data_IF_374403666401
#
_entry.id   IF_374403666401
#
_cell.length_a   1.000
_cell.length_b   1.000
_cell.length_c   1.000
_cell.angle_alpha   90.00
_cell.angle_beta   90.00
_cell.angle_gamma   90.00
#
_symmetry.space_group_name_H-M   'P 1'
#
loop_
_entity.id
_entity.type
_entity.pdbx_description
1 polymer ?
#
# COMPACT_ATOMS: atom_id res chain seq x y z
N UNK A 1 15.82 -2.81 24.44
CA UNK A 1 14.66 -2.59 25.52
C UNK A 1 14.03 -3.99 25.26
N UNK A 2 12.94 -4.16 26.75
CA UNK A 2 12.14 -4.73 26.51
C UNK A 2 10.78 -4.14 26.66
N UNK A 3 10.23 -4.37 26.20
CA UNK A 3 8.26 -3.87 26.54
C UNK A 3 7.41 -4.61 27.17
N UNK A 4 6.38 -4.12 27.68
CA UNK A 4 5.33 -4.90 28.34
C UNK A 4 3.85 -4.44 27.01
N UNK A 5 3.63 -5.63 26.31
CA UNK A 5 2.50 -5.71 25.70
C UNK A 5 1.52 -5.96 26.12
N UNK A 6 0.36 -5.21 26.48
CA UNK A 6 -1.37 -5.09 26.83
C UNK A 6 -2.29 -5.89 25.80
N UNK A 7 -3.13 -6.19 25.73
CA UNK A 7 -4.14 -6.75 24.89
C UNK A 7 -5.17 -6.27 25.64
N UNK A 8 -6.28 -5.39 25.23
CA UNK A 8 -7.67 -5.49 25.93
C UNK A 8 -8.57 -6.11 25.08
N UNK A 9 -9.45 -6.67 25.47
CA UNK A 9 -10.70 -6.48 24.15
C UNK A 9 -11.97 -5.79 24.96
N UNK A 10 -12.09 -4.85 24.15
CA UNK A 10 -13.53 -3.84 23.99
C UNK A 10 -14.27 -3.85 22.98
N UNK A 11 -15.57 -3.45 23.20
CA UNK A 11 -16.29 -3.07 21.91
C UNK A 11 -16.53 -1.63 21.33
N UNK A 12 -16.59 -1.52 20.22
CA UNK A 12 -16.28 -0.44 19.62
C UNK A 12 -16.68 1.12 20.54
N UNK A 13 -17.83 1.29 21.10
CA UNK A 13 -17.97 2.75 21.96
C UNK A 13 -17.14 2.84 22.71
N UNK A 14 -15.59 2.15 23.21
CA UNK A 14 -15.14 2.07 24.44
C UNK A 14 -13.49 2.34 24.02
N UNK A 15 -13.68 1.85 22.71
CA UNK A 15 -12.06 0.98 22.06
C UNK A 15 -10.89 2.66 22.18
N UNK A 16 -11.84 3.53 21.22
CA UNK A 16 -10.89 5.39 20.84
C UNK A 16 -10.67 5.41 22.39
N UNK A 17 -11.56 5.53 23.17
CA UNK A 17 -11.41 6.81 24.59
C UNK A 17 -10.12 5.85 25.16
N UNK A 18 -10.62 4.50 25.17
CA UNK A 18 -9.45 3.58 26.24
C UNK A 18 -8.07 3.69 25.31
N UNK A 19 -8.20 3.70 24.16
CA UNK A 19 -6.76 4.17 23.21
C UNK A 19 -6.01 5.55 24.18
N UNK A 20 -6.72 6.49 23.95
CA UNK A 20 -6.20 7.89 24.39
C UNK A 20 -6.19 8.28 25.72
N UNK A 21 -6.76 7.57 26.39
CA UNK A 21 -6.93 7.36 27.90
C UNK A 21 -5.45 6.52 28.15
N UNK A 22 -5.06 5.51 27.58
CA UNK A 22 -4.17 4.65 27.92
C UNK A 22 -2.62 5.69 27.73
N UNK A 23 -2.50 6.39 26.15
CA UNK A 23 -1.60 7.16 26.05
C UNK A 23 -1.22 8.03 26.92
N UNK A 24 -2.55 8.72 27.50
CA UNK A 24 -2.39 9.68 28.39
C UNK A 24 -2.07 9.28 29.53
N UNK A 25 -2.31 8.24 29.97
CA UNK A 25 -1.61 7.43 31.53
C UNK A 25 -0.25 7.21 31.25
N UNK A 26 0.21 6.84 29.91
CA UNK A 26 1.92 6.81 30.18
C UNK A 26 2.28 5.51 29.28
N UNK A 27 1.11 4.95 28.77
CA UNK A 27 1.31 3.88 27.55
C UNK A 27 2.58 4.61 26.60
N UNK A 28 3.80 4.33 25.78
CA UNK A 28 4.55 4.01 24.77
C UNK A 28 4.01 4.38 23.25
N UNK A 29 2.77 3.85 23.22
CA UNK A 29 1.88 3.43 21.81
C UNK A 29 0.43 2.31 22.18
N UNK A 30 -0.91 2.87 21.75
CA UNK A 30 -1.91 2.39 22.07
C UNK A 30 -2.83 1.95 20.69
N UNK A 31 -2.74 1.02 20.11
CA UNK A 31 -3.71 0.80 18.51
C UNK A 31 -4.99 0.00 18.64
N UNK A 32 -5.59 -0.11 17.63
CA UNK A 32 -6.96 -0.37 17.87
C UNK A 32 -7.18 -1.17 17.02
N UNK A 33 -7.31 -2.25 17.17
CA UNK A 33 -7.74 -3.56 15.83
C UNK A 33 -8.44 -4.71 15.93
N UNK A 34 -9.11 -5.55 14.96
CA UNK A 34 -10.26 -6.22 15.24
C UNK A 34 -10.09 -7.56 16.04
N UNK A 35 -11.08 -7.49 16.77
CA UNK A 35 -10.57 -8.73 17.52
C UNK A 35 -10.56 -10.01 17.24
N UNK A 36 -11.12 -10.04 15.76
CA UNK A 36 -10.75 -11.23 15.15
C UNK A 36 -10.13 -11.14 14.28
N UNK A 37 -8.98 -10.47 13.95
CA UNK A 37 -7.96 -10.71 13.38
C UNK A 37 -7.25 -11.89 12.99
N UNK A 38 -6.93 -12.11 12.30
CA UNK A 38 -6.00 -13.33 11.90
C UNK A 38 -7.44 -14.56 11.95
N UNK A 39 -8.53 -14.50 12.24
CA UNK A 39 -9.50 -15.64 11.81
C UNK A 39 -10.11 -15.88 10.75
N UNK A 40 -10.94 -16.74 10.79
CA UNK A 40 -12.03 -16.91 9.43
C UNK A 40 -13.37 -15.48 9.57
N UNK A 41 -13.16 -14.62 10.99
CA UNK A 41 -14.12 -13.64 11.48
C UNK A 41 -14.20 -12.91 11.49
N UNK A 42 -12.41 -12.34 10.56
CA UNK A 42 -11.79 -10.69 10.00
C UNK A 42 -12.66 -10.17 9.09
N UNK A 43 -12.86 -9.01 9.85
CA UNK A 43 -13.62 -8.28 8.80
C UNK A 43 -12.65 -7.13 8.99
N UNK A 44 -12.14 -7.15 7.19
CA UNK A 44 -11.49 -5.98 6.69
C UNK A 44 -11.98 -4.75 6.58
N UNK A 45 -11.77 -3.58 7.20
CA UNK A 45 -12.52 -2.10 6.87
C UNK A 45 -11.54 -1.06 5.78
N UNK A 46 -11.97 -1.19 4.73
CA UNK A 46 -11.28 -0.18 3.62
C UNK A 46 -12.36 1.34 3.61
N UNK A 47 -11.36 2.16 4.26
CA UNK A 47 -11.44 3.55 3.70
C UNK A 47 -10.71 4.45 3.33
N UNK A 48 -11.29 4.83 2.17
CA UNK A 48 -10.77 5.71 0.86
C UNK A 48 -10.65 7.35 1.83
N UNK A 49 -9.50 7.92 2.09
CA UNK A 49 -9.00 8.86 2.78
C UNK A 49 -10.61 10.17 1.70
N UNK A 50 -11.10 10.88 3.17
CA UNK A 50 -12.25 11.53 2.84
C UNK A 50 -13.65 11.24 2.42
N UNK A 51 -13.86 10.06 2.64
CA UNK A 51 -15.03 9.43 2.60
C UNK A 51 -15.05 8.77 4.02
N UNK A 52 -16.05 9.45 4.77
CA UNK A 52 -16.57 8.57 6.47
C UNK A 52 -17.07 7.20 5.85
N UNK A 53 -16.01 6.10 6.49
CA UNK A 53 -16.41 4.75 7.02
C UNK A 53 -16.85 4.65 8.07
N UNK A 54 -18.16 4.24 8.09
CA UNK A 54 -19.29 4.46 9.16
C UNK A 54 -19.53 2.60 9.67
N UNK A 55 -17.97 2.08 8.80
CA UNK A 55 -17.66 0.27 9.38
C UNK A 55 -17.17 0.90 10.62
N UNK A 56 -17.02 0.31 11.79
CA UNK A 56 -16.10 0.37 13.40
C UNK A 56 -16.69 -1.21 13.41
N UNK A 57 -15.16 -2.06 13.66
CA UNK A 57 -15.38 -3.18 14.31
C UNK A 57 -16.08 -3.36 15.89
N UNK A 58 -17.49 -4.10 15.58
CA UNK A 58 -18.13 -4.45 16.68
C UNK A 58 -17.37 -4.75 18.22
N UNK A 59 -16.56 -5.50 17.64
CA UNK A 59 -15.34 -6.22 18.84
C UNK A 59 -14.26 -5.86 17.99
N UNK A 60 -13.42 -5.09 19.17
CA UNK A 60 -11.91 -3.88 18.82
C UNK A 60 -11.24 -4.70 19.97
N UNK A 61 -9.73 -5.04 19.90
CA UNK A 61 -8.91 -5.22 20.93
C UNK A 61 -8.30 -3.88 20.78
N UNK A 62 -7.96 -3.26 22.08
CA UNK A 62 -6.62 -2.54 22.29
C UNK A 62 -5.51 -3.20 22.52
N UNK A 63 -4.68 -2.93 21.81
CA UNK A 63 -3.05 -3.46 22.04
C UNK A 63 -2.07 -1.84 22.32
N UNK A 64 -2.01 -2.10 23.98
CA UNK A 64 -1.05 -0.44 24.58
C UNK A 64 0.46 -1.68 24.55
N UNK A 65 1.80 -0.60 24.39
CA UNK A 65 2.72 -1.07 24.95
C UNK A 65 3.01 -0.07 25.69
N UNK A 66 4.17 -0.19 27.23
CA UNK A 66 4.77 0.10 27.71
C UNK A 66 6.18 -0.43 27.79
N UNK A 67 6.98 0.44 28.84
CA UNK A 67 8.14 0.38 28.96
C UNK A 67 8.23 -0.98 30.24
N UNK A 68 9.34 -1.26 29.98
CA UNK A 68 9.89 -2.53 30.90
C UNK A 68 9.76 -2.32 32.26
N UNK A 69 10.07 -1.00 32.83
CA UNK A 69 9.80 -1.32 34.24
C UNK A 69 8.85 -0.16 34.20
N UNK A 70 7.94 -0.15 33.72
CA UNK A 70 6.44 0.80 33.95
C UNK A 70 5.31 -0.01 34.75
N UNK A 71 4.48 0.60 35.95
CA UNK A 71 3.87 -0.04 36.45
C UNK A 71 2.13 -0.05 35.13
N UNK A 72 2.19 -0.96 34.77
CA UNK A 72 1.42 -1.13 33.38
C UNK A 72 0.25 -1.24 34.47
N UNK A 73 0.07 -1.99 35.51
CA UNK A 73 -1.08 -2.28 36.02
C UNK A 73 -1.75 -1.15 36.36
N UNK A 74 -0.93 -0.02 36.95
CA UNK A 74 -1.37 1.48 37.45
C UNK A 74 -2.01 1.93 36.61
N UNK A 75 -1.29 2.39 35.46
CA UNK A 75 -1.65 2.73 34.41
C UNK A 75 -2.78 2.80 33.88
N UNK A 76 -2.91 0.88 33.61
CA UNK A 76 -4.29 0.19 32.81
C UNK A 76 -5.49 0.90 34.18
N UNK A 77 -5.20 0.65 35.14
CA UNK A 77 -6.15 1.27 35.93
C UNK A 77 -6.64 2.69 36.26
N UNK A 78 -5.93 3.64 35.42
CA UNK A 78 -6.00 5.14 35.98
C UNK A 78 -6.62 5.32 34.22
N UNK A 79 -6.07 4.91 33.31
CA UNK A 79 -7.15 4.42 32.26
C UNK A 79 -8.33 4.27 31.87
N UNK A 80 -8.67 3.37 32.68
CA UNK A 80 -10.04 2.07 32.74
C UNK A 80 -10.93 3.47 33.86
N UNK A 81 -10.46 3.98 34.86
CA UNK A 81 -11.48 4.87 35.78
C UNK A 81 -11.77 6.10 35.18
N UNK A 82 -10.88 7.00 34.09
CA UNK A 82 -10.92 7.97 32.90
C UNK A 82 -11.99 7.69 32.37
N UNK A 83 -12.21 6.30 31.36
CA UNK A 83 -13.29 6.04 30.92
C UNK A 83 -14.75 5.11 31.40
N UNK A 84 -14.48 5.45 32.83
CA UNK A 84 -15.95 4.93 33.52
C UNK A 84 -15.57 3.32 33.34
N UNK A 85 -15.04 2.40 32.89
CA UNK A 85 -14.83 1.03 32.85
C UNK A 85 -14.74 0.42 34.30
N UNK A 86 -14.97 -0.85 34.71
CA UNK A 86 -14.69 -1.19 36.28
C UNK A 86 -14.05 -2.53 35.78
N UNK A 87 -12.87 -2.87 36.26
CA UNK A 87 -12.29 -4.30 36.16
C UNK A 87 -12.16 -5.08 34.53
N UNK A 88 -11.54 -4.04 34.24
CA UNK A 88 -10.95 -4.39 32.84
C UNK A 88 -9.99 -5.34 32.86
N UNK A 89 -10.59 -6.73 32.19
CA UNK A 89 -9.46 -8.03 31.90
C UNK A 89 -8.51 -7.41 30.87
N UNK A 90 -7.13 -7.75 30.96
CA UNK A 90 -6.50 -7.84 29.97
C UNK A 90 -5.27 -8.90 29.95
N UNK A 91 -4.46 -9.04 28.89
CA UNK A 91 -3.30 -9.93 28.80
C UNK A 91 -2.61 -9.08 28.59
N UNK A 92 -1.61 -9.36 29.43
CA UNK A 92 0.17 -9.32 29.33
C UNK A 92 1.29 -10.27 29.14
N UNK A 93 1.86 -9.81 27.90
CA UNK A 93 3.08 -10.05 27.71
C UNK A 93 4.40 -9.24 27.18
N UNK A 94 5.55 -10.29 28.00
CA UNK A 94 6.80 -9.67 27.52
C UNK A 94 7.34 -9.66 26.19
N UNK A 95 7.73 -8.36 25.58
CA UNK A 95 8.23 -8.24 24.41
C UNK A 95 10.11 -7.47 24.39
N UNK A 96 10.48 -9.14 24.42
CA UNK A 96 12.32 -9.35 24.58
C UNK A 96 12.51 -8.24 23.54
N UNK A 97 13.38 -7.47 23.82
CA UNK A 97 14.66 -6.97 22.61
C UNK A 97 14.90 -7.74 22.34
N UNK A 98 13.66 -7.53 20.83
CA UNK A 98 14.26 -8.59 19.54
C UNK A 98 15.11 -7.86 18.58
N UNK A 99 15.79 -8.56 17.46
CA UNK A 99 16.35 -7.75 16.17
C UNK A 99 15.21 -7.65 15.38
N UNK A 100 14.35 -6.78 15.60
CA UNK A 100 13.00 -6.22 14.88
C UNK A 100 13.43 -6.19 13.43
N UNK A 101 14.39 -5.60 13.25
CA UNK A 101 15.09 -5.34 11.15
C UNK A 101 15.29 -7.22 11.04
N UNK A 102 15.87 -7.63 11.58
CA UNK A 102 16.39 -9.19 10.94
C UNK A 102 14.81 -9.89 11.10
N UNK A 103 13.97 -10.14 11.98
CA UNK A 103 12.48 -10.22 12.43
C UNK A 103 11.54 -10.55 10.85
N UNK A 104 11.73 -8.55 10.67
CA UNK A 104 10.96 -8.29 9.80
C UNK A 104 11.50 -8.78 8.64
N UNK A 105 12.75 -8.69 7.99
CA UNK A 105 13.31 -9.25 6.79
C UNK A 105 12.80 -10.62 6.94
N UNK A 106 13.18 -11.48 8.37
CA UNK A 106 12.29 -12.92 7.55
C UNK A 106 11.39 -12.99 7.75
N UNK A 107 10.09 -11.75 7.56
CA UNK A 107 8.85 -11.91 6.73
C UNK A 107 8.76 -11.88 5.28
N UNK A 108 9.72 -11.20 4.52
CA UNK A 108 9.35 -10.80 3.74
C UNK A 108 10.53 -11.90 2.56
N UNK A 109 9.76 -12.87 1.98
CA UNK A 109 10.47 -13.44 0.83
C UNK A 109 10.58 -13.03 -0.49
N UNK A 110 10.87 -13.69 -1.66
CA UNK A 110 10.63 -12.91 -2.80
C UNK A 110 9.61 -13.12 -3.43
N UNK A 111 9.14 -12.16 -4.23
CA UNK A 111 7.36 -12.45 -4.90
C UNK A 111 7.71 -12.69 -5.73
N UNK A 112 7.25 -13.65 -6.65
CA UNK A 112 7.04 -13.93 -8.38
C UNK A 112 5.67 -13.34 -8.91
N UNK A 113 6.10 -12.91 -9.60
CA UNK A 113 5.11 -11.92 -10.35
C UNK A 113 4.83 -12.53 -11.50
N UNK A 114 5.73 -13.17 -12.44
CA UNK A 114 5.40 -13.93 -13.42
C UNK A 114 7.03 -15.11 -13.46
N UNK A 115 7.11 -15.79 -14.88
CA UNK A 115 7.96 -16.63 -14.72
C UNK A 115 9.66 -15.91 -14.90
N UNK A 116 9.29 -14.09 -15.19
CA UNK A 116 10.21 -13.53 -15.72
C UNK A 116 10.60 -12.17 -15.05
N UNK A 117 9.67 -12.32 -13.90
CA UNK A 117 9.33 -10.98 -13.42
C UNK A 117 9.37 -11.21 -11.94
N UNK A 118 10.41 -10.73 -11.08
CA UNK A 118 10.35 -11.47 -9.38
C UNK A 118 10.36 -9.36 -8.83
N UNK A 119 10.29 -9.74 -7.50
CA UNK A 119 10.66 -8.80 -6.44
C UNK A 119 11.43 -9.55 -5.52
N UNK A 120 12.41 -8.85 -5.01
CA UNK A 120 13.37 -9.40 -4.36
C UNK A 120 14.16 -8.34 -3.63
N UNK A 121 13.67 -8.79 -1.91
CA UNK A 121 14.20 -8.06 -1.12
C UNK A 121 16.06 -7.98 -1.55
N UNK A 122 16.27 -6.35 -0.49
CA UNK A 122 18.31 -6.84 -0.95
C UNK A 122 18.35 -7.75 0.12
N UNK A 123 18.36 -8.27 1.47
CA UNK A 123 19.22 -9.39 1.60
C UNK A 123 18.83 -10.68 1.36
N UNK A 124 17.41 -10.96 0.28
CA UNK A 124 18.12 -12.16 -0.85
C UNK A 124 18.43 -12.07 -2.01
N UNK A 125 18.84 -13.49 -2.35
CA UNK A 125 19.63 -13.22 -3.69
C UNK A 125 18.53 -13.90 -4.62
N UNK A 126 18.46 -13.69 -6.02
CA UNK A 126 17.54 -13.49 -6.92
C UNK A 126 17.10 -15.01 -7.66
N UNK A 127 15.93 -15.30 -7.22
CA UNK A 127 15.53 -16.72 -7.31
C UNK A 127 15.77 -17.35 -8.50
N UNK A 128 16.14 -16.20 -9.70
CA UNK A 128 16.24 -16.63 -11.04
C UNK A 128 17.27 -15.98 -11.26
N UNK A 129 18.55 -16.03 -11.57
CA UNK A 129 19.64 -14.47 -12.19
C UNK A 129 18.71 -14.38 -13.82
N UNK A 130 18.11 -15.42 -14.63
CA UNK A 130 18.21 -14.90 -15.68
C UNK A 130 16.47 -14.30 -15.96
N UNK A 131 15.71 -13.99 -14.69
CA UNK A 131 14.34 -13.12 -14.78
C UNK A 131 14.93 -11.72 -14.19
N UNK A 132 13.39 -10.52 -14.59
CA UNK A 132 14.37 -9.26 -14.18
C UNK A 132 13.33 -9.23 -12.67
N UNK A 133 14.62 -8.95 -11.60
CA UNK A 133 14.72 -8.79 -10.50
C UNK A 133 14.24 -7.48 -9.76
N UNK A 134 13.37 -7.12 -9.71
CA UNK A 134 13.30 -6.19 -9.00
C UNK A 134 13.39 -5.55 -7.30
N UNK A 135 14.60 -5.18 -7.42
CA UNK A 135 15.00 -4.93 -5.80
C UNK A 135 14.49 -3.96 -5.13
N UNK A 136 13.58 -4.39 -4.31
CA UNK A 136 12.59 -3.67 -3.21
C UNK A 136 12.92 -4.24 -2.09
N UNK A 137 12.95 -3.54 -0.74
CA UNK A 137 12.95 -3.26 0.29
C UNK A 137 11.50 -2.78 0.92
N UNK A 138 10.65 -3.99 1.57
CA UNK A 138 9.71 -2.98 2.43
C UNK A 138 9.89 -1.97 3.24
N UNK A 139 9.08 -0.62 2.96
CA UNK A 139 9.84 1.18 3.55
C UNK A 139 8.17 1.17 3.91
N UNK A 140 8.72 2.76 4.00
CA UNK A 140 7.43 3.66 4.39
C UNK A 140 6.88 4.17 2.94
N UNK A 141 6.85 3.77 2.15
CA UNK A 141 6.28 4.17 0.92
C UNK A 141 5.33 2.99 0.77
N UNK A 142 3.94 2.95 -0.21
CA UNK A 142 3.07 2.42 -0.59
C UNK A 142 3.94 1.95 -1.82
N UNK A 143 3.09 0.56 -1.62
CA UNK A 143 3.73 -0.44 -3.48
C UNK A 143 4.64 -1.11 -2.91
N UNK A 144 4.97 -2.47 -2.10
CA UNK A 144 6.06 -3.48 -1.61
C UNK A 144 5.82 -4.62 -2.70
N UNK A 145 5.10 -4.30 -3.60
CA UNK A 145 4.46 -5.55 -4.26
C UNK A 145 3.90 -6.96 -4.14
N UNK A 146 3.31 -6.80 -2.78
CA UNK A 146 3.05 -7.76 -2.52
C UNK A 146 1.18 -7.82 -2.43
N UNK A 147 0.86 -6.28 -2.55
CA UNK A 147 -0.59 -5.89 -2.67
C UNK A 147 -1.41 -6.58 -4.16
N UNK A 148 -2.41 -6.93 -3.91
CA UNK A 148 -3.07 -7.51 -5.21
C UNK A 148 -3.08 -6.35 -6.57
N UNK A 149 -3.30 -5.33 -5.91
CA UNK A 149 -3.21 -4.19 -6.94
C UNK A 149 -1.92 -3.68 -7.76
N UNK A 150 -0.90 -4.03 -7.35
CA UNK A 150 0.47 -4.09 -7.58
C UNK A 150 1.01 -5.07 -8.33
N UNK A 151 0.96 -6.14 -7.84
CA UNK A 151 1.14 -7.70 -8.91
C UNK A 151 0.44 -7.30 -10.28
N UNK A 152 -1.10 -7.27 -10.25
CA UNK A 152 -2.26 -6.71 -11.87
C UNK A 152 -1.35 -6.00 -12.63
N UNK A 153 -0.86 -5.10 -12.08
CA UNK A 153 0.06 -3.76 -12.69
C UNK A 153 1.18 -4.55 -13.75
N UNK A 154 2.24 -5.19 -12.55
CA UNK A 154 2.79 -5.70 -13.08
C UNK A 154 3.05 -6.71 -13.82
N UNK A 155 1.96 -7.62 -13.56
CA UNK A 155 1.78 -8.96 -14.24
C UNK A 155 1.27 -8.00 -16.03
N UNK A 156 0.52 -7.18 -16.04
CA UNK A 156 0.26 -6.46 -17.30
C UNK A 156 0.92 -5.87 -17.98
N UNK A 157 2.24 -4.88 -17.37
CA UNK A 157 3.50 -4.16 -17.69
C UNK A 157 4.21 -5.87 -18.23
N UNK A 158 4.27 -6.73 -17.55
CA UNK A 158 5.24 -8.12 -18.30
C UNK A 158 4.53 -7.85 -19.53
N UNK A 159 3.16 -8.62 -19.51
CA UNK A 159 2.85 -9.42 -20.87
C UNK A 159 3.19 -7.82 -22.08
N UNK A 160 2.80 -6.55 -21.66
CA UNK A 160 2.14 -5.58 -22.33
C UNK A 160 3.44 -4.70 -23.18
N UNK A 161 3.79 -4.57 -22.53
CA UNK A 161 5.25 -3.78 -22.66
C UNK A 161 5.77 -4.48 -24.60
N UNK A 162 6.29 -3.66 -24.97
CA UNK A 162 6.79 -4.16 -26.56
C UNK A 162 8.32 -4.16 -26.52
N UNK A 163 9.20 -2.31 -25.65
CA UNK A 163 9.99 -1.64 -25.74
C UNK A 163 9.71 -0.61 -26.27
N UNK A 164 10.98 0.14 -25.79
CA UNK A 164 10.89 1.56 -26.19
C UNK A 164 10.05 2.47 -25.86
N UNK A 165 8.53 2.07 -25.41
CA UNK A 165 7.52 2.81 -25.26
C UNK A 165 7.90 3.91 -23.87
N UNK A 166 7.29 5.15 -23.89
CA UNK A 166 7.34 6.17 -22.57
C UNK A 166 6.15 5.33 -21.76
N UNK A 167 6.16 5.67 -20.38
CA UNK A 167 5.44 5.37 -19.41
C UNK A 167 5.78 6.31 -18.08
N UNK A 168 4.39 6.58 -18.60
CA UNK A 168 3.83 7.82 -17.01
C UNK A 168 3.25 6.62 -15.76
N UNK A 169 3.56 7.12 -14.82
CA UNK A 169 3.27 6.09 -13.11
C UNK A 169 2.80 6.89 -12.59
N UNK A 170 1.15 7.25 -12.55
CA UNK A 170 0.99 8.47 -11.38
C UNK A 170 0.81 7.83 -10.55
N UNK A 171 0.68 8.36 -8.77
CA UNK A 171 0.66 7.69 -7.87
C UNK A 171 1.60 6.54 -7.71
N UNK A 172 3.32 7.05 -8.18
CA UNK A 172 4.02 6.06 -8.06
C UNK A 172 4.53 5.46 -6.90
N UNK A 173 4.37 6.07 -6.04
CA UNK A 173 4.89 5.61 -4.53
C UNK A 173 6.33 4.81 -4.14
N UNK A 174 6.69 4.09 -3.93
CA UNK A 174 7.85 3.06 -4.09
C UNK A 174 8.43 3.66 -5.42
N UNK A 175 7.50 3.82 -6.47
CA UNK A 175 8.59 3.33 -8.03
C UNK A 175 8.03 2.50 -8.56
N UNK A 176 8.11 1.55 -7.90
CA UNK A 176 7.84 0.02 -8.01
C UNK A 176 7.18 -0.28 -9.63
N UNK A 177 6.50 0.17 -10.16
CA UNK A 177 5.72 0.00 -11.68
C UNK A 177 7.07 1.01 -12.43
N UNK A 178 7.11 1.79 -12.03
CA UNK A 178 8.28 2.68 -13.05
C UNK A 178 9.31 1.83 -13.31
N UNK A 179 10.15 1.32 -12.13
CA UNK A 179 11.31 0.83 -12.28
C UNK A 179 11.20 -0.56 -13.43
N UNK A 180 9.67 -1.62 -12.75
CA UNK A 180 9.23 -2.39 -13.69
C UNK A 180 8.98 -1.96 -15.28
N UNK A 181 8.65 -0.95 -15.51
CA UNK A 181 8.89 -0.48 -16.94
C UNK A 181 10.17 -0.50 -17.55
N UNK A 182 10.92 0.13 -16.73
CA UNK A 182 12.13 0.22 -17.37
C UNK A 182 13.06 -1.12 -17.80
N UNK A 183 12.96 -1.52 -16.37
CA UNK A 183 13.58 -3.03 -15.99
C UNK A 183 13.13 -4.03 -17.33
N UNK A 184 11.30 -3.73 -17.53
CA UNK A 184 10.83 -4.72 -18.69
C UNK A 184 11.12 -3.68 -20.60
N UNK A 185 11.87 -2.71 -20.29
CA UNK A 185 12.65 -2.50 -21.60
C UNK A 185 11.94 -1.20 -22.07
N UNK A 186 11.05 -0.21 -21.43
CA UNK A 186 10.53 0.99 -21.94
C UNK A 186 11.75 1.33 -21.83
N UNK A 187 11.54 2.26 -23.12
CA UNK A 187 12.58 3.44 -23.50
C UNK A 187 12.53 4.37 -22.80
N UNK A 188 11.30 4.78 -21.80
CA UNK A 188 11.62 5.79 -20.70
C UNK A 188 10.50 5.72 -19.62
N UNK A 189 10.51 5.81 -18.59
CA UNK A 189 9.39 6.50 -17.50
C UNK A 189 9.45 6.93 -16.59
N UNK A 190 8.51 8.01 -16.04
CA UNK A 190 8.51 8.96 -15.42
C UNK A 190 7.31 8.41 -14.16
N UNK A 191 7.86 8.95 -12.88
CA UNK A 191 6.86 8.91 -11.85
C UNK A 191 6.43 9.75 -11.54
N UNK A 192 5.25 10.09 -10.90
CA UNK A 192 4.50 10.94 -10.06
C UNK A 192 3.99 10.94 -9.25
N UNK A 193 3.80 11.30 -7.64
CA UNK A 193 3.23 11.42 -6.42
C UNK A 193 3.11 12.57 -5.84
N UNK A 194 2.10 13.27 -4.98
CA UNK A 194 1.76 13.62 -4.08
C UNK A 194 2.60 14.04 -2.91
N UNK A 195 3.44 12.62 -2.57
CA UNK A 195 4.01 12.68 -1.17
C UNK A 195 5.72 13.07 -1.72
N UNK A 196 6.25 13.99 -0.88
CA UNK A 196 7.85 14.19 -1.24
C UNK A 196 8.48 12.88 -0.64
N UNK A 197 7.89 11.99 0.64
CA UNK A 197 8.85 10.67 0.76
C UNK A 197 8.82 9.74 -0.27
N UNK A 198 7.58 9.44 -1.08
CA UNK A 198 7.01 8.79 -1.95
C UNK A 198 8.29 9.17 -3.08
N UNK A 199 8.65 10.41 -3.64
CA UNK A 199 9.36 10.61 -4.37
C UNK A 199 11.00 10.34 -3.57
N UNK A 200 11.13 10.46 -2.84
CA UNK A 200 12.33 10.13 -2.25
C UNK A 200 12.85 8.30 -2.16
N UNK A 201 11.70 7.89 -1.48
CA UNK A 201 12.25 6.49 -1.79
C UNK A 201 11.75 5.80 -3.27
N UNK A 202 11.24 6.27 -3.67
CA UNK A 202 11.17 6.23 -5.74
C UNK A 202 12.62 6.44 -6.25
N UNK A 203 13.42 7.39 -5.89
CA UNK A 203 14.64 7.48 -6.44
C UNK A 203 15.66 6.67 -5.95
N UNK A 204 15.55 6.16 -4.27
CA UNK A 204 16.46 5.49 -3.88
C UNK A 204 16.13 4.16 -4.57
N UNK A 205 15.20 3.35 -4.62
CA UNK A 205 14.83 2.46 -5.32
C UNK A 205 15.31 2.07 -6.46
N UNK A 206 15.11 3.28 -7.72
CA UNK A 206 15.65 3.02 -8.79
C UNK A 206 16.92 3.49 -8.48
N UNK A 207 17.69 3.85 -7.62
CA UNK A 207 19.03 3.70 -7.86
C UNK A 207 19.61 2.36 -7.06
N UNK A 208 18.79 1.79 -6.56
CA UNK A 208 18.97 0.48 -6.00
C UNK A 208 19.17 -0.87 -6.94
N UNK A 209 17.90 -0.24 -7.84
CA UNK A 209 17.65 -1.13 -9.30
C UNK A 209 18.84 -0.57 -10.38
N UNK A 210 19.49 0.27 -10.63
CA UNK A 210 20.33 0.87 -11.22
C UNK A 210 19.38 1.13 -12.97
N UNK A 211 18.68 1.67 -12.55
CA UNK A 211 17.82 2.42 -13.63
C UNK A 211 17.60 3.90 -13.54
N UNK A 212 17.45 4.50 -14.66
CA UNK A 212 17.41 6.09 -14.93
C UNK A 212 16.25 6.17 -15.30
N UNK A 213 15.29 6.21 -14.27
CA UNK A 213 13.97 7.21 -13.85
C UNK A 213 14.17 8.65 -13.55
N UNK A 214 12.72 9.42 -13.66
CA UNK A 214 12.90 10.79 -13.35
C UNK A 214 11.47 10.66 -12.66
N UNK A 215 11.34 11.32 -11.37
CA UNK A 215 10.16 11.17 -10.41
C UNK A 215 9.87 12.69 -9.80
N UNK A 216 8.72 13.17 -10.03
CA UNK A 216 8.41 14.47 -9.95
C UNK A 216 7.08 14.53 -8.96
N UNK A 217 6.94 15.80 -8.25
CA UNK A 217 5.74 16.02 -7.91
C UNK A 217 4.62 16.28 -8.87
N UNK A 218 3.49 16.51 -8.84
CA UNK A 218 2.32 17.20 -9.85
C UNK A 218 2.78 18.52 -10.44
N UNK A 219 2.91 19.35 -9.82
CA UNK A 219 3.76 20.60 -10.82
C UNK A 219 5.03 20.31 -11.62
N UNK A 220 5.72 20.11 -10.98
CA UNK A 220 7.00 19.64 -11.74
C UNK A 220 6.85 18.52 -12.91
N UNK A 221 5.80 17.43 -13.15
CA UNK A 221 5.75 16.88 -14.01
C UNK A 221 5.73 17.46 -15.39
N UNK A 222 6.20 17.37 -16.48
CA UNK A 222 7.48 17.97 -17.90
C UNK A 222 5.66 17.74 -18.46
N UNK A 223 5.71 18.74 -19.22
CA UNK A 223 4.51 18.67 -20.63
C UNK A 223 4.81 17.56 -21.80
N UNK A 224 3.35 16.69 -21.97
CA UNK A 224 4.04 15.82 -22.60
C UNK A 224 3.09 14.43 -22.74
N UNK A 225 3.11 13.61 -23.68
CA UNK A 225 1.78 12.29 -23.76
C UNK A 225 2.68 11.25 -23.61
N UNK A 226 2.40 10.36 -22.89
CA UNK A 226 3.07 8.71 -22.90
C UNK A 226 2.35 7.79 -23.92
N UNK A 227 2.78 6.97 -24.00
CA UNK A 227 2.54 5.48 -25.03
C UNK A 227 1.52 4.71 -23.88
N UNK A 228 2.17 4.68 -22.53
CA UNK A 228 1.55 4.21 -21.30
C UNK A 228 1.26 4.76 -20.25
N UNK A 229 0.21 5.46 -20.12
CA UNK A 229 -0.04 5.72 -18.41
C UNK A 229 -0.59 4.61 -17.31
N UNK A 230 -0.08 4.47 -16.27
CA UNK A 230 -0.32 3.46 -15.69
C UNK A 230 -0.86 4.56 -14.37
N UNK A 231 -1.78 4.28 -13.31
CA UNK A 231 -2.34 4.73 -12.37
C UNK A 231 -2.73 3.75 -10.89
N UNK A 232 -1.93 3.44 -10.48
CA UNK A 232 -2.22 2.29 -9.12
C UNK A 232 -2.62 3.17 -8.06
N UNK A 233 -4.08 3.70 -8.25
CA UNK A 233 -4.22 4.84 -6.86
C UNK A 233 -5.62 4.39 -6.39
N UNK A 234 -6.27 4.99 -5.31
CA UNK A 234 -7.77 4.85 -4.98
C UNK A 234 -8.59 4.84 -5.96
N UNK A 235 -10.01 4.64 -6.23
CA UNK A 235 -11.06 5.03 -7.00
C UNK A 235 -11.48 6.28 -6.92
N UNK A 236 -11.33 7.34 -5.73
CA UNK A 236 -11.31 8.16 -5.52
C UNK A 236 -10.82 9.28 -6.67
N UNK A 237 -9.83 9.41 -6.05
CA UNK A 237 -8.70 9.60 -7.30
C UNK A 237 -8.95 9.77 -8.74
N UNK A 238 -8.83 8.38 -9.15
CA UNK A 238 -9.28 7.88 -10.49
C UNK A 238 -10.15 8.17 -10.92
N UNK A 239 -11.37 8.66 -10.24
CA UNK A 239 -12.81 9.55 -10.73
C UNK A 239 -12.17 11.15 -11.05
N UNK A 240 -11.97 11.68 -10.70
CA UNK A 240 -11.10 13.15 -10.23
C UNK A 240 -10.38 13.18 -11.61
N UNK A 241 -9.48 12.49 -11.85
CA UNK A 241 -8.10 12.53 -12.59
C UNK A 241 -8.47 12.16 -14.23
N UNK A 242 -9.59 11.54 -14.42
CA UNK A 242 -10.00 10.73 -15.38
C UNK A 242 -9.37 11.77 -16.96
N UNK A 243 -9.54 13.17 -17.01
CA UNK A 243 -9.68 13.75 -18.11
C UNK A 243 -8.19 14.08 -18.45
N UNK A 244 -7.63 13.86 -17.16
CA UNK A 244 -6.42 14.97 -17.09
C UNK A 244 -5.06 13.48 -17.57
N UNK A 245 -5.52 12.13 -16.89
CA UNK A 245 -4.52 10.99 -17.40
C UNK A 245 -5.26 10.50 -18.48
N UNK A 246 -6.26 10.68 -19.32
CA UNK A 246 -6.65 10.80 -20.95
C UNK A 246 -5.94 11.62 -21.98
N UNK A 247 -5.64 12.48 -21.24
CA UNK A 247 -5.03 14.33 -21.99
C UNK A 247 -3.63 13.85 -21.78
N UNK A 248 -2.96 12.85 -20.66
CA UNK A 248 -1.90 12.61 -20.62
C UNK A 248 -1.58 11.25 -21.41
N UNK A 249 -2.52 10.66 -22.26
CA UNK A 249 -2.07 9.36 -23.04
C UNK A 249 -2.40 9.77 -24.10
N UNK A 250 -0.79 8.99 -25.00
CA UNK A 250 -1.39 9.50 -26.57
C UNK A 250 -2.39 8.86 -27.13
N UNK A 251 -2.60 9.43 -28.72
CA UNK A 251 -4.03 8.54 -29.57
C UNK A 251 -3.19 6.82 -29.73
N UNK A 252 -4.05 5.99 -29.74
CA UNK A 252 -3.14 4.57 -29.72
C UNK A 252 -2.31 4.46 -28.51
N UNK A 253 -2.50 5.07 -27.69
CA UNK A 253 -1.85 4.34 -26.50
C UNK A 253 -2.55 3.89 -25.31
N UNK A 254 -2.05 3.20 -24.15
CA UNK A 254 -2.94 2.12 -23.07
C UNK A 254 -2.70 3.26 -21.85
N UNK A 255 -4.21 3.04 -21.16
CA UNK A 255 -3.78 3.22 -19.65
C UNK A 255 -4.09 1.65 -19.18
N UNK A 256 -3.65 2.26 -18.11
CA UNK A 256 -4.00 0.62 -16.84
C UNK A 256 -4.02 1.78 -15.35
N UNK A 257 -5.41 0.87 -14.95
CA UNK A 257 -5.36 1.57 -13.58
C UNK A 257 -5.92 0.15 -12.54
N UNK A 258 -5.52 0.83 -11.35
CA UNK A 258 -5.83 -0.11 -9.84
C UNK A 258 -5.56 0.51 -9.03
N UNK A 259 -5.82 -0.41 -7.66
CA UNK A 259 -6.36 0.31 -6.46
C UNK A 259 -7.53 0.46 -6.47
N UNK A 260 -8.97 -0.58 -6.88
CA UNK A 260 -9.52 -0.25 -7.03
C UNK A 260 -10.37 -1.46 -6.82
N UNK A 261 -11.67 -1.78 -6.29
CA UNK A 261 -12.45 -2.58 -5.85
C UNK A 261 -12.88 -3.32 -7.32
N UNK A 262 -13.51 -4.81 -6.83
CA UNK A 262 -14.42 -5.04 -8.14
C UNK A 262 -15.68 -4.61 -8.28
N UNK A 263 -16.14 -4.24 -7.31
CA UNK A 263 -17.26 -3.83 -6.81
C UNK A 263 -17.32 -2.03 -7.92
N UNK A 264 -16.22 -1.54 -7.94
CA UNK A 264 -15.80 -0.24 -8.38
C UNK A 264 -15.94 0.01 -10.15
N UNK A 265 -16.05 -1.65 -10.33
CA UNK A 265 -15.32 -1.91 -12.08
C UNK A 265 -16.10 -1.03 -13.14
N UNK A 266 -17.56 -1.36 -12.85
CA UNK A 266 -18.49 -1.10 -13.78
C UNK A 266 -18.62 0.67 -13.70
N UNK A 267 -18.44 1.35 -12.21
CA UNK A 267 -18.40 2.90 -12.47
C UNK A 267 -17.15 3.26 -13.47
N UNK A 268 -15.81 3.17 -12.90
CA UNK A 268 -14.73 3.10 -13.22
C UNK A 268 -14.62 3.25 -14.77
N UNK A 269 -15.38 2.08 -15.63
CA UNK A 269 -15.24 2.04 -16.64
C UNK A 269 -16.17 2.68 -17.84
N UNK A 270 -17.50 3.21 -16.92
CA UNK A 270 -18.07 3.85 -17.66
C UNK A 270 -17.89 5.13 -17.90
N UNK A 271 -17.13 5.65 -16.66
CA UNK A 271 -16.30 7.02 -16.72
C UNK A 271 -14.87 6.79 -18.12
N UNK A 272 -13.84 5.81 -17.86
CA UNK A 272 -12.87 5.95 -18.89
C UNK A 272 -13.29 5.76 -20.27
N UNK A 273 -14.57 4.98 -20.29
CA UNK A 273 -15.08 4.49 -22.08
C UNK A 273 -15.50 5.98 -22.87
N UNK A 274 -15.62 7.22 -22.15
CA UNK A 274 -14.79 8.42 -22.81
C UNK A 274 -14.34 8.52 -23.91
N UNK A 275 -12.94 7.94 -23.50
CA UNK A 275 -11.79 7.83 -23.81
C UNK A 275 -11.14 6.92 -24.63
N UNK A 276 -11.35 5.86 -23.93
CA UNK A 276 -10.61 4.57 -23.97
C UNK A 276 -11.95 3.55 -24.53
N UNK A 277 -10.92 2.53 -25.48
CA UNK A 277 -12.05 1.37 -25.37
C UNK A 277 -11.26 0.61 -24.44
N UNK A 278 -12.26 0.44 -23.20
CA UNK A 278 -11.97 -0.70 -21.77
C UNK A 278 -11.70 -1.50 -22.31
N UNK A 279 -10.60 -2.34 -22.00
CA UNK A 279 -10.87 -4.00 -21.73
C UNK A 279 -11.12 -4.93 -20.60
N UNK A 280 -11.58 -6.26 -20.59
CA UNK A 280 -12.30 -6.73 -19.47
C UNK A 280 -11.22 -6.55 -18.27
N UNK A 281 -11.71 -6.28 -17.18
CA UNK A 281 -11.40 -6.18 -15.83
C UNK A 281 -10.85 -7.40 -15.43
N UNK A 282 -9.32 -7.53 -14.83
CA UNK A 282 -8.63 -8.66 -14.33
C UNK A 282 -8.99 -8.47 -12.82
N UNK A 283 -9.52 -9.18 -12.09
CA UNK A 283 -9.29 -9.59 -10.76
C UNK A 283 -8.74 -10.42 -9.94
N UNK A 284 -7.90 -9.72 -8.78
CA UNK A 284 -7.11 -10.72 -8.06
C UNK A 284 -7.52 -10.62 -6.70
N UNK A 285 -8.07 -11.26 -5.56
CA UNK A 285 -8.53 -11.32 -4.55
C UNK A 285 -9.10 -9.84 -3.85
N UNK A 286 -10.75 -10.04 -4.73
CA UNK A 286 -11.69 -8.61 -4.75
C UNK A 286 -11.12 -7.70 -5.01
N UNK A 287 -9.60 -6.99 -5.51
CA UNK A 287 -9.22 -5.43 -6.41
C UNK A 287 -9.11 -6.32 -7.61
N UNK A 288 -9.58 -5.15 -8.56
CA UNK A 288 -9.83 -5.17 -9.71
C UNK A 288 -8.36 -4.59 -10.66
N UNK A 289 -8.13 -4.95 -11.86
CA UNK A 289 -7.26 -3.91 -13.13
C UNK A 289 -8.07 -3.29 -13.91
N UNK A 290 -8.13 -2.76 -14.61
CA UNK A 290 -8.58 -1.87 -15.94
C UNK A 290 -7.57 -1.71 -16.81
N UNK A 291 -7.72 -1.47 -17.73
CA UNK A 291 -6.94 -1.25 -19.40
C UNK A 291 -7.51 -0.84 -20.16
N UNK A 292 -7.13 -0.26 -21.20
CA UNK A 292 -7.84 0.49 -22.59
C UNK A 292 -6.40 0.74 -23.52
N UNK A 293 -6.99 0.93 -24.49
CA UNK A 293 -6.89 1.74 -25.45
C UNK A 293 -7.31 3.16 -26.05
N UNK A 294 -6.06 4.37 -26.09
CA UNK A 294 -7.02 5.78 -26.32
C UNK A 294 -7.51 5.69 -27.85
N UNK A 295 -9.05 6.40 -28.06
CA UNK A 295 -9.20 6.31 -29.32
C UNK A 295 -8.89 7.81 -29.65
#
# INVERSE_FOLDING_TARGET
MSYQQITINVNDAVAERLADALMEHGALSAAIEDAYAGTENEQAIFGEPGMPTEQIWQQSKVIALFGENDDAAAMIQAASQACGLKDLAYTSEILADQDWVRLTQAQFDPIQISERLWITPSWHEAPNSNAVNLQLDPGLAFGTGSHPTTRLCLKWLDTQLKGDESVLDYGCGSGILTIAALKLGAGSAVGVDIDEQAIRASKDNAAQNNVDAQFYLPDGLPQGQFDIVVANILANPLRMLGEMLAARTKQGGRIVLSGLLDEQVEELSGIYRQWFDIEPAEIDEGWARLSGVKR
#
